data_IF_163308411033
#
_entry.id   IF_163308411033
#
_cell.length_a   1.000
_cell.length_b   1.000
_cell.length_c   1.000
_cell.angle_alpha   90.00
_cell.angle_beta   90.00
_cell.angle_gamma   90.00
#
_symmetry.space_group_name_H-M   'P 1'
#
loop_
_entity.id
_entity.type
_entity.pdbx_description
1 polymer ?
#
# COMPACT_ATOMS: atom_id res chain seq x y z
N UNK A 1 12.75 -7.30 26.70
CA UNK A 1 14.00 -6.90 27.27
C UNK A 1 13.34 -6.37 29.26
N UNK A 2 11.85 -6.50 29.86
CA UNK A 2 11.37 -5.93 31.14
C UNK A 2 12.62 -7.55 31.86
N UNK A 3 12.03 -8.54 31.66
CA UNK A 3 12.74 -9.39 32.44
C UNK A 3 14.36 -9.27 32.75
N UNK A 4 14.96 -9.03 31.71
CA UNK A 4 16.66 -8.39 31.53
C UNK A 4 16.60 -7.39 32.66
N UNK A 5 16.43 -6.53 32.51
CA UNK A 5 16.17 -5.26 33.36
C UNK A 5 15.64 -6.06 35.49
N UNK A 6 14.56 -6.52 35.15
CA UNK A 6 14.68 -7.17 36.56
C UNK A 6 15.18 -8.56 37.24
N UNK A 7 15.66 -9.50 36.21
CA UNK A 7 16.67 -10.45 36.42
C UNK A 7 17.77 -10.64 36.34
N UNK A 8 18.60 -10.30 35.49
CA UNK A 8 19.77 -9.79 34.99
C UNK A 8 20.86 -8.85 35.73
N UNK A 9 20.13 -8.13 35.39
CA UNK A 9 20.86 -6.76 36.43
C UNK A 9 21.08 -6.99 37.65
N UNK A 10 20.32 -7.46 38.87
CA UNK A 10 20.78 -8.07 40.36
C UNK A 10 21.10 -9.37 40.38
N UNK A 11 20.85 -9.82 39.61
CA UNK A 11 21.61 -11.55 39.66
C UNK A 11 23.11 -11.27 39.11
N UNK A 12 23.46 -10.66 37.98
CA UNK A 12 24.98 -10.93 37.67
C UNK A 12 25.03 -12.17 37.23
N UNK A 13 23.98 -12.83 36.60
CA UNK A 13 24.17 -14.15 36.27
C UNK A 13 24.81 -14.66 35.31
N UNK A 14 26.00 -14.81 34.37
CA UNK A 14 26.15 -14.91 32.93
C UNK A 14 24.91 -16.38 32.11
N UNK A 15 24.76 -17.04 33.07
CA UNK A 15 24.30 -18.31 32.98
C UNK A 15 22.19 -18.15 32.55
N UNK A 16 21.82 -16.92 32.72
CA UNK A 16 20.41 -15.93 33.12
C UNK A 16 19.93 -15.52 31.57
N UNK A 17 21.19 -14.90 31.24
CA UNK A 17 21.14 -14.00 30.19
C UNK A 17 21.39 -14.97 28.99
N UNK A 18 22.39 -16.15 29.11
CA UNK A 18 22.38 -16.94 27.81
C UNK A 18 20.95 -17.55 27.63
N UNK A 19 20.47 -18.30 28.96
CA UNK A 19 19.27 -18.87 28.32
C UNK A 19 18.22 -18.03 27.89
N UNK A 20 18.20 -16.65 28.27
CA UNK A 20 17.24 -15.71 27.96
C UNK A 20 17.41 -15.00 26.44
N UNK A 21 18.59 -15.13 25.67
CA UNK A 21 18.81 -14.51 24.69
C UNK A 21 19.04 -15.94 23.91
N UNK A 22 18.59 -17.02 24.49
CA UNK A 22 18.58 -18.05 23.59
C UNK A 22 17.20 -18.20 22.92
N UNK A 23 16.37 -18.44 24.25
CA UNK A 23 15.02 -18.07 24.20
C UNK A 23 14.46 -17.03 23.18
N UNK A 24 15.41 -16.13 23.40
CA UNK A 24 14.64 -14.68 22.79
C UNK A 24 15.07 -14.91 20.78
N UNK A 25 16.00 -15.64 20.69
CA UNK A 25 16.55 -16.09 19.65
C UNK A 25 15.66 -16.88 18.57
N UNK A 26 15.10 -18.27 19.32
CA UNK A 26 14.02 -18.83 19.10
C UNK A 26 13.14 -17.90 18.90
N UNK A 27 12.51 -17.47 19.85
CA UNK A 27 11.00 -16.49 19.43
C UNK A 27 11.26 -15.75 18.26
N UNK A 28 12.09 -15.23 18.19
CA UNK A 28 12.53 -14.02 16.75
C UNK A 28 12.79 -15.09 15.59
N UNK A 29 12.95 -16.45 15.61
CA UNK A 29 13.09 -17.41 14.30
C UNK A 29 11.37 -18.36 14.29
N UNK A 30 11.06 -18.04 15.32
CA UNK A 30 9.45 -18.45 15.14
C UNK A 30 8.50 -17.36 14.77
N UNK A 31 8.92 -16.35 15.35
CA UNK A 31 7.95 -14.76 15.17
C UNK A 31 8.43 -14.32 13.21
N UNK A 32 9.54 -14.73 12.82
CA UNK A 32 9.49 -14.37 11.02
C UNK A 32 9.36 -15.56 10.52
N UNK A 33 9.29 -16.87 10.84
CA UNK A 33 8.55 -17.91 10.31
C UNK A 33 7.14 -17.83 10.23
N UNK A 34 6.43 -17.48 11.09
CA UNK A 34 4.74 -16.77 11.44
C UNK A 34 4.67 -15.58 10.39
N UNK A 35 5.75 -14.60 10.31
CA UNK A 35 5.71 -13.62 9.22
C UNK A 35 5.48 -13.87 7.81
N UNK A 36 7.01 -15.30 7.36
CA UNK A 36 7.01 -15.71 6.40
C UNK A 36 5.63 -16.58 6.17
N UNK A 37 4.93 -17.34 6.72
CA UNK A 37 3.91 -18.36 6.52
C UNK A 37 2.70 -17.23 6.38
N UNK A 38 2.39 -16.02 6.71
CA UNK A 38 1.37 -15.27 6.54
C UNK A 38 1.48 -14.27 5.41
N UNK A 39 2.92 -14.16 5.00
CA UNK A 39 2.70 -13.24 3.92
C UNK A 39 3.02 -14.48 2.53
N UNK A 40 2.88 -15.49 2.45
CA UNK A 40 2.99 -16.42 0.98
C UNK A 40 1.14 -16.47 1.45
N UNK A 41 0.46 -16.91 2.69
CA UNK A 41 -1.03 -17.17 2.49
C UNK A 41 -1.82 -15.73 2.22
N UNK A 42 -1.16 -14.79 2.22
CA UNK A 42 -1.59 -13.42 1.68
C UNK A 42 -1.71 -13.41 0.09
N UNK A 43 -0.79 -13.60 -0.25
CA UNK A 43 -0.55 -13.95 -1.51
C UNK A 43 -0.95 -15.35 -2.36
N UNK A 44 -1.40 -15.89 -2.33
CA UNK A 44 -1.86 -17.14 -2.31
C UNK A 44 -3.41 -16.70 -2.30
N UNK A 45 -4.09 -15.86 -1.28
CA UNK A 45 -5.48 -15.57 -1.34
C UNK A 45 -5.38 -14.36 -2.48
N UNK A 46 -4.35 -13.52 -3.30
CA UNK A 46 -4.63 -12.75 -3.92
C UNK A 46 -4.43 -13.07 -5.27
N UNK A 47 -3.66 -14.22 -5.35
CA UNK A 47 -3.58 -15.44 -6.75
C UNK A 47 -5.59 -16.03 -7.18
N UNK A 48 -5.99 -15.89 -5.83
CA UNK A 48 -7.17 -16.75 -5.59
C UNK A 48 -8.02 -15.99 -6.54
N UNK A 49 -7.96 -14.42 -6.00
CA UNK A 49 -8.89 -13.66 -6.49
C UNK A 49 -8.72 -13.53 -8.23
N UNK A 50 -7.29 -13.43 -8.72
CA UNK A 50 -6.98 -13.73 -10.20
C UNK A 50 -7.94 -14.64 -11.36
N UNK A 51 -7.84 -15.72 -9.99
CA UNK A 51 -7.96 -17.17 -10.98
C UNK A 51 -9.76 -16.53 -10.93
N UNK A 52 -10.65 -16.60 -10.13
CA UNK A 52 -11.86 -16.68 -10.13
C UNK A 52 -13.04 -15.19 -10.73
N UNK A 53 -11.28 -13.93 -10.89
CA UNK A 53 -12.42 -12.79 -11.34
C UNK A 53 -11.25 -12.41 -12.68
N UNK A 54 -10.75 -13.26 -12.81
CA UNK A 54 -9.85 -12.51 -14.43
C UNK A 54 -9.96 -13.25 -15.49
N UNK A 55 -11.17 -14.07 -15.55
CA UNK A 55 -12.15 -14.67 -16.70
C UNK A 55 -12.79 -13.18 -17.10
N UNK A 56 -14.21 -13.12 -15.78
CA UNK A 56 -14.95 -11.80 -16.19
C UNK A 56 -14.28 -10.98 -16.69
N UNK A 57 -12.89 -10.39 -15.86
CA UNK A 57 -12.05 -9.22 -15.84
C UNK A 57 -11.65 -8.80 -17.21
N UNK A 58 -11.09 -10.04 -17.97
CA UNK A 58 -10.97 -9.87 -19.09
C UNK A 58 -12.16 -9.99 -20.38
N UNK A 59 -13.07 -10.79 -19.75
CA UNK A 59 -14.58 -10.07 -20.88
C UNK A 59 -14.85 -8.98 -20.70
N UNK A 60 -14.95 -8.63 -19.75
CA UNK A 60 -15.23 -6.67 -19.04
C UNK A 60 -14.07 -6.26 -19.97
N UNK A 61 -13.08 -6.52 -20.44
CA UNK A 61 -11.83 -5.55 -21.16
C UNK A 61 -12.44 -5.63 -22.33
N UNK A 62 -13.02 -6.95 -22.93
CA UNK A 62 -13.32 -6.64 -24.49
C UNK A 62 -14.55 -6.07 -24.47
N UNK A 63 -15.64 -6.36 -23.74
CA UNK A 63 -16.88 -5.60 -24.23
C UNK A 63 -17.07 -4.69 -23.56
N UNK A 64 -15.70 -3.63 -23.21
CA UNK A 64 -16.30 -2.50 -22.75
C UNK A 64 -16.48 -1.48 -24.41
N UNK A 65 -16.94 -0.59 -24.19
CA UNK A 65 -16.93 0.05 -25.12
C UNK A 65 -15.60 0.59 -25.63
N UNK A 66 -14.57 1.23 -24.75
CA UNK A 66 -13.39 1.32 -24.95
C UNK A 66 -12.41 0.54 -25.23
N UNK A 67 -12.53 -0.90 -25.18
CA UNK A 67 -11.93 -2.19 -25.80
C UNK A 67 -11.31 -1.80 -27.19
N UNK A 68 -12.27 -1.50 -27.80
CA UNK A 68 -11.68 -0.86 -29.48
C UNK A 68 -10.62 0.44 -28.89
N UNK A 69 -10.30 0.75 -28.10
CA UNK A 69 -9.58 1.81 -27.52
C UNK A 69 -8.11 1.14 -27.29
N UNK A 70 -8.05 -0.37 -27.13
CA UNK A 70 -6.52 -1.05 -26.50
C UNK A 70 -7.52 -0.83 -24.63
N UNK A 71 -8.07 -0.28 -24.46
CA UNK A 71 -8.32 -0.20 -23.06
C UNK A 71 -8.26 -1.33 -21.88
N UNK A 72 -7.50 -1.39 -20.99
CA UNK A 72 -7.22 -2.77 -20.26
C UNK A 72 -7.55 -2.46 -18.77
N UNK A 73 -8.05 -1.59 -18.22
CA UNK A 73 -8.49 -1.00 -17.49
C UNK A 73 -8.97 -1.78 -16.82
N UNK A 74 -10.16 -2.46 -16.55
CA UNK A 74 -10.67 -3.66 -15.80
C UNK A 74 -9.39 -4.69 -15.20
N UNK A 75 -8.52 -5.00 -16.12
CA UNK A 75 -7.59 -5.79 -15.85
C UNK A 75 -6.39 -5.26 -14.98
N UNK A 76 -6.15 -3.58 -15.15
CA UNK A 76 -5.26 -3.17 -14.50
C UNK A 76 -5.43 -2.92 -12.46
N UNK A 77 -7.16 -2.80 -12.81
CA UNK A 77 -8.17 -2.22 -11.46
C UNK A 77 -8.00 -3.82 -10.71
N UNK A 78 -7.81 -4.98 -11.17
CA UNK A 78 -7.61 -6.34 -10.54
C UNK A 78 -6.07 -6.34 -9.82
N UNK A 79 -5.56 -6.09 -11.21
CA UNK A 79 -4.47 -6.41 -10.67
C UNK A 79 -3.95 -5.49 -9.39
N UNK A 80 -4.35 -3.90 -9.33
CA UNK A 80 -4.54 -3.13 -8.19
C UNK A 80 -4.75 -3.78 -6.70
N UNK A 81 -6.02 -4.44 -7.31
CA UNK A 81 -6.76 -4.94 -5.95
C UNK A 81 -6.12 -6.26 -5.45
N UNK A 82 -5.52 -7.01 -6.77
CA UNK A 82 -4.45 -7.74 -6.34
C UNK A 82 -3.38 -7.47 -5.54
N UNK A 83 -2.36 -6.64 -6.04
CA UNK A 83 -1.56 -6.27 -4.96
C UNK A 83 -1.92 -5.24 -3.53
N UNK A 84 -2.86 -5.29 -3.67
CA UNK A 84 -3.68 -4.67 -2.00
C UNK A 84 -3.85 -5.70 -1.27
N UNK A 85 -4.50 -6.53 -1.81
CA UNK A 85 -4.73 -8.05 -1.05
C UNK A 85 -2.90 -8.66 -0.49
N UNK A 86 -2.48 -8.62 -1.43
CA UNK A 86 -0.78 -9.27 -1.35
C UNK A 86 -0.52 -8.52 -0.25
N UNK A 87 -0.53 -7.13 -0.23
CA UNK A 87 0.12 -5.64 0.83
C UNK A 87 0.22 -6.23 2.25
N UNK A 88 1.32 -5.74 3.25
CA UNK A 88 1.26 -5.78 4.20
C UNK A 88 0.28 -4.86 4.67
N UNK A 89 -0.76 -4.17 4.35
CA UNK A 89 -1.57 -3.05 4.89
C UNK A 89 -2.56 -4.13 5.47
N UNK A 90 -3.30 -4.99 4.49
CA UNK A 90 -4.22 -5.62 4.76
C UNK A 90 -4.11 -6.79 5.69
N UNK A 91 -3.01 -7.35 6.16
CA UNK A 91 -2.56 -7.87 7.12
C UNK A 91 -2.60 -7.07 8.48
N UNK A 92 -2.19 -5.86 8.28
CA UNK A 92 -2.61 -5.29 9.66
C UNK A 92 -3.10 -4.54 10.05
N UNK A 93 -4.66 -4.90 9.07
CA UNK A 93 -5.70 -4.48 9.33
C UNK A 93 -6.39 -5.70 9.91
N UNK A 94 -6.18 -6.87 9.58
CA UNK A 94 -6.92 -8.22 10.28
C UNK A 94 -6.05 -8.26 11.76
N UNK A 95 -4.81 -7.66 12.24
CA UNK A 95 -4.27 -7.42 13.54
C UNK A 95 -5.08 -6.17 14.32
N UNK A 96 -5.68 -5.63 13.59
CA UNK A 96 -6.12 -4.06 14.39
C UNK A 96 -7.54 -4.72 15.60
N UNK A 97 -8.03 -5.12 15.19
CA UNK A 97 -9.11 -6.14 16.52
C UNK A 97 -8.00 -6.52 17.58
N UNK A 98 -6.96 -6.96 17.30
CA UNK A 98 -6.45 -7.48 18.82
C UNK A 98 -5.63 -6.11 19.69
N UNK A 99 -5.35 -5.06 18.70
CA UNK A 99 -5.17 -3.89 19.19
C UNK A 99 -5.65 -3.43 20.70
N UNK A 100 -7.16 -3.42 21.14
CA UNK A 100 -7.68 -3.52 22.35
C UNK A 100 -7.29 -4.14 23.47
N UNK A 101 -6.91 -5.55 22.84
CA UNK A 101 -7.21 -6.43 23.57
C UNK A 101 -5.00 -6.51 24.48
N UNK A 102 -4.73 -5.56 23.56
CA UNK A 102 -3.25 -5.63 23.98
C UNK A 102 -3.66 -4.29 25.08
N UNK A 103 -4.08 -3.50 24.65
CA UNK A 103 -4.67 -2.13 25.18
C UNK A 103 -4.75 -2.92 27.16
N UNK A 104 -6.12 -3.79 27.33
CA UNK A 104 -6.09 -4.13 28.33
C UNK A 104 -4.97 -4.65 29.11
N UNK A 105 -4.13 -5.84 28.28
CA UNK A 105 -3.42 -6.40 29.14
C UNK A 105 -2.28 -4.92 29.10
N UNK A 106 -2.23 -4.13 28.66
CA UNK A 106 -0.90 -3.66 29.11
C UNK A 106 -1.74 -2.56 30.26
N UNK A 107 -2.78 -2.18 30.01
CA UNK A 107 -3.65 -1.71 31.28
C UNK A 107 -3.60 -2.51 32.98
N UNK A 108 -3.59 -3.47 32.63
CA UNK A 108 -3.63 -4.71 33.76
C UNK A 108 -1.64 -4.63 34.75
N UNK A 109 -0.92 -4.74 33.41
CA UNK A 109 0.41 -4.37 34.21
C UNK A 109 0.79 -2.65 34.78
N UNK A 110 0.31 -1.60 34.14
CA UNK A 110 0.73 -0.05 34.57
C UNK A 110 -0.43 0.80 33.77
N UNK A 111 -1.42 1.36 34.79
CA UNK A 111 -2.59 1.82 34.31
C UNK A 111 -1.83 3.59 33.45
N UNK A 112 -1.01 3.96 33.87
CA UNK A 112 -0.01 5.29 33.43
C UNK A 112 0.20 4.96 31.73
N UNK A 113 1.27 3.65 31.91
CA UNK A 113 1.29 3.58 30.89
C UNK A 113 0.37 3.10 29.80
N UNK A 114 -0.22 2.45 29.59
CA UNK A 114 -1.87 2.48 29.01
C UNK A 114 -2.52 3.68 28.71
N UNK A 115 -2.48 4.67 29.57
CA UNK A 115 -2.93 5.87 28.64
C UNK A 115 -1.72 6.78 28.13
N UNK A 116 -0.52 6.67 28.10
CA UNK A 116 0.54 7.43 27.08
C UNK A 116 0.32 6.22 25.77
N UNK A 117 0.15 5.06 25.83
CA UNK A 117 -0.08 4.33 24.60
C UNK A 117 -1.35 5.07 23.90
N UNK A 118 -2.45 5.60 24.47
CA UNK A 118 -3.49 5.60 23.69
C UNK A 118 -3.66 6.98 23.46
N UNK A 119 -2.73 8.02 24.05
CA UNK A 119 -2.64 8.84 23.62
C UNK A 119 -1.80 9.47 22.38
N UNK A 120 -0.66 8.39 22.00
CA UNK A 120 0.59 8.46 20.82
C UNK A 120 -0.90 8.08 20.16
N UNK A 121 -1.49 6.79 19.75
CA UNK A 121 -2.69 6.11 19.69
C UNK A 121 -3.37 6.87 18.31
N UNK A 122 -3.94 8.17 19.45
CA UNK A 122 -4.84 9.06 19.35
C UNK A 122 -4.29 9.82 18.59
N UNK A 123 -3.13 10.35 18.75
CA UNK A 123 -2.42 11.33 17.95
C UNK A 123 -1.89 10.77 16.44
N UNK A 124 -1.43 9.47 16.44
CA UNK A 124 -1.49 8.79 15.35
C UNK A 124 -2.20 8.78 14.17
N UNK A 125 -3.24 8.49 14.70
CA UNK A 125 -4.72 8.33 14.33
C UNK A 125 -4.99 9.53 13.69
N UNK A 126 -5.02 10.75 14.33
CA UNK A 126 -5.50 12.27 14.01
C UNK A 126 -4.14 12.36 12.58
N UNK A 127 -2.57 12.71 12.92
CA UNK A 127 -2.30 12.63 11.58
C UNK A 127 -2.05 12.20 10.62
N UNK A 128 -2.78 10.28 10.39
CA UNK A 128 -3.29 9.94 9.30
C UNK A 128 -4.16 9.84 9.14
N UNK A 129 -5.30 10.51 9.69
CA UNK A 129 -6.48 11.07 8.72
C UNK A 129 -6.38 12.61 8.54
N UNK A 130 -5.67 13.42 9.04
CA UNK A 130 -5.33 14.78 8.40
C UNK A 130 -4.58 14.11 7.29
N UNK A 131 -3.51 13.39 7.09
CA UNK A 131 -2.58 13.39 5.58
C UNK A 131 -3.44 12.93 4.45
N UNK A 132 -4.55 12.26 4.83
CA UNK A 132 -5.69 11.24 3.89
C UNK A 132 -6.70 12.35 2.89
N UNK A 133 -7.04 13.47 4.12
CA UNK A 133 -8.05 14.14 3.92
C UNK A 133 -6.95 15.00 3.22
N UNK A 134 -5.98 15.80 3.38
CA UNK A 134 -5.29 16.70 2.63
C UNK A 134 -4.68 16.03 1.19
N UNK A 135 -4.70 14.74 1.09
CA UNK A 135 -3.94 14.19 0.12
C UNK A 135 -5.08 13.43 -0.77
N UNK A 136 -6.31 13.35 -0.02
CA UNK A 136 -7.09 12.74 -1.31
C UNK A 136 -7.17 13.60 -2.51
N UNK A 137 -7.86 14.34 -2.25
CA UNK A 137 -8.23 15.36 -3.45
C UNK A 137 -7.49 15.97 -4.45
N UNK A 138 -5.89 16.03 -4.03
CA UNK A 138 -5.09 16.08 -5.17
C UNK A 138 -4.64 15.01 -5.77
N UNK A 139 -4.25 13.81 -5.03
CA UNK A 139 -4.30 12.44 -5.26
C UNK A 139 -5.46 11.83 -6.58
N UNK A 140 -6.58 12.34 -6.29
CA UNK A 140 -7.84 11.91 -7.63
C UNK A 140 -7.84 13.08 -8.68
N UNK A 141 -7.31 14.06 -8.77
CA UNK A 141 -6.91 14.92 -9.85
C UNK A 141 -5.66 14.42 -10.57
N UNK A 142 -4.96 14.10 -9.86
CA UNK A 142 -3.27 13.34 -10.46
C UNK A 142 -3.87 11.93 -10.79
N UNK A 143 -4.28 11.57 -10.34
CA UNK A 143 -4.76 10.00 -11.22
C UNK A 143 -5.51 9.94 -12.28
N UNK A 144 -6.90 11.17 -12.40
CA UNK A 144 -7.67 11.25 -13.49
C UNK A 144 -7.09 11.78 -14.86
N UNK A 145 -5.89 12.98 -14.58
CA UNK A 145 -4.99 13.55 -15.48
C UNK A 145 -3.95 12.79 -16.30
N UNK A 146 -3.75 11.74 -15.25
CA UNK A 146 -2.42 10.52 -15.43
C UNK A 146 -3.39 9.47 -16.35
N UNK A 147 -4.40 8.95 -16.82
CA UNK A 147 -5.49 8.43 -16.93
C UNK A 147 -6.11 8.99 -18.30
N UNK A 148 -5.82 10.03 -18.55
CA UNK A 148 -6.50 11.25 -19.57
C UNK A 148 -5.20 11.29 -20.46
N UNK A 149 -4.07 11.05 -20.18
CA UNK A 149 -2.80 11.12 -20.70
C UNK A 149 -2.39 9.74 -21.86
N UNK A 150 -3.16 8.83 -20.61
CA UNK A 150 -2.59 7.80 -21.52
C UNK A 150 -3.56 7.41 -22.15
N UNK A 151 -4.70 7.45 -21.94
CA UNK A 151 -5.98 7.05 -23.04
C UNK A 151 -5.54 7.82 -24.42
N UNK A 152 -5.08 8.69 -24.44
CA UNK A 152 -4.38 9.72 -25.44
C UNK A 152 -3.35 9.18 -25.91
N UNK A 153 -2.83 8.66 -25.45
CA UNK A 153 -1.18 8.33 -26.04
C UNK A 153 -1.81 6.52 -26.93
N UNK A 154 -2.73 5.96 -26.43
CA UNK A 154 -3.35 4.78 -26.94
C UNK A 154 -4.36 5.29 -28.39
N UNK A 155 -4.91 5.63 -28.26
CA UNK A 155 -4.95 6.33 -29.20
C UNK A 155 -4.76 6.95 -30.31
N UNK A 156 -3.46 7.54 -30.07
CA UNK A 156 -2.39 8.16 -31.00
C UNK A 156 -1.38 6.51 -31.81
N UNK A 157 -1.42 6.01 -30.71
CA UNK A 157 -0.33 4.91 -31.57
C UNK A 157 -1.71 3.95 -31.99
N UNK A 158 -2.67 3.75 -31.63
CA UNK A 158 -3.23 2.86 -32.72
C UNK A 158 -3.83 3.65 -33.78
N UNK A 159 -3.44 4.93 -33.90
CA UNK A 159 -3.79 5.91 -34.83
C UNK A 159 -2.52 6.13 -35.81
N UNK A 160 -1.32 5.10 -35.58
CA UNK A 160 0.01 5.64 -36.15
C UNK A 160 0.18 5.39 -37.53
N UNK A 161 -0.71 5.04 -38.68
CA UNK A 161 -0.17 5.05 -39.97
C UNK A 161 -0.88 6.29 -40.19
N UNK A 162 -2.21 6.60 -40.17
CA UNK A 162 -2.94 7.91 -39.96
C UNK A 162 -1.56 9.53 -39.85
N UNK A 163 -1.43 9.10 -38.44
CA UNK A 163 -0.33 10.24 -37.89
C UNK A 163 0.97 10.04 -38.36
N UNK A 164 1.87 9.04 -39.07
CA UNK A 164 3.24 9.26 -39.78
C UNK A 164 2.62 9.06 -40.97
N UNK A 165 1.79 8.99 -41.82
CA UNK A 165 1.23 9.19 -42.84
C UNK A 165 0.64 10.92 -43.82
N UNK A 166 0.59 11.00 -42.36
CA UNK A 166 0.60 12.94 -42.69
C UNK A 166 0.95 13.75 -41.60
N UNK A 167 2.54 13.39 -41.26
CA UNK A 167 3.57 13.92 -40.85
C UNK A 167 3.53 14.77 -39.50
N UNK A 168 2.07 14.01 -38.84
CA UNK A 168 1.72 14.96 -37.65
C UNK A 168 2.30 14.48 -36.12
N UNK A 169 3.68 13.93 -35.99
CA UNK A 169 4.00 13.05 -34.94
C UNK A 169 4.76 14.32 -34.17
N UNK A 170 5.18 15.36 -34.29
CA UNK A 170 5.38 16.59 -33.52
C UNK A 170 4.33 17.31 -32.87
N UNK A 171 3.45 17.04 -33.46
CA UNK A 171 1.98 17.58 -33.05
C UNK A 171 1.43 16.86 -32.08
N UNK A 172 1.56 15.94 -32.46
CA UNK A 172 0.58 14.40 -31.74
C UNK A 172 1.67 14.39 -30.31
N UNK A 173 2.87 14.42 -30.29
CA UNK A 173 4.48 14.47 -29.16
C UNK A 173 3.65 15.78 -28.16
N UNK A 174 3.78 17.10 -28.82
CA UNK A 174 3.43 17.72 -28.05
C UNK A 174 2.08 18.35 -27.44
N UNK A 175 0.86 17.32 -28.24
CA UNK A 175 -0.08 17.44 -27.30
C UNK A 175 0.13 16.56 -26.17
N UNK A 176 0.61 15.30 -26.66
CA UNK A 176 0.33 14.43 -25.03
C UNK A 176 1.15 14.93 -24.27
N UNK A 177 2.65 15.65 -24.71
CA UNK A 177 3.44 15.97 -23.64
C UNK A 177 2.43 16.98 -22.57
N UNK A 178 1.88 17.67 -23.28
CA UNK A 178 1.40 19.01 -22.55
C UNK A 178 0.44 17.88 -21.40
N UNK A 179 -0.36 17.50 -21.64
CA UNK A 179 -1.25 16.18 -21.16
C UNK A 179 -0.36 15.59 -20.25
N UNK A 180 0.57 15.01 -20.44
CA UNK A 180 1.96 14.31 -19.34
C UNK A 180 2.07 15.69 -18.62
N UNK A 181 2.51 16.55 -19.04
CA UNK A 181 2.96 17.46 -18.08
C UNK A 181 1.79 17.92 -16.99
N UNK A 182 1.04 18.35 -17.40
CA UNK A 182 -0.20 18.85 -16.59
C UNK A 182 -0.08 17.63 -15.57
N UNK A 183 -0.13 15.89 -16.07
CA UNK A 183 -0.78 15.21 -15.01
C UNK A 183 0.55 15.30 -13.85
N UNK A 184 1.83 15.18 -14.26
CA UNK A 184 2.85 15.25 -13.82
C UNK A 184 3.12 16.62 -12.40
N UNK A 185 2.66 17.41 -13.06
CA UNK A 185 2.80 18.90 -12.05
C UNK A 185 1.76 18.70 -11.08
N UNK A 186 0.37 18.00 -11.60
CA UNK A 186 -0.59 17.44 -10.18
C UNK A 186 0.29 16.12 -9.73
N UNK A 187 0.49 15.50 -9.71
CA UNK A 187 1.41 14.21 -9.00
C UNK A 187 2.57 14.84 -8.02
N UNK A 188 3.21 16.06 -8.20
CA UNK A 188 4.52 16.08 -7.49
C UNK A 188 3.38 17.46 -6.40
N UNK A 189 2.47 17.84 -6.80
CA UNK A 189 1.52 18.61 -5.57
C UNK A 189 0.95 17.71 -4.69
N UNK A 190 0.52 16.71 -5.22
CA UNK A 190 -0.24 15.57 -4.22
C UNK A 190 1.22 14.95 -3.26
N UNK A 191 2.12 15.21 -3.95
CA UNK A 191 3.54 14.25 -3.38
C UNK A 191 3.85 14.91 -2.33
N UNK A 192 4.37 16.64 -2.37
CA UNK A 192 4.36 17.44 -1.65
C UNK A 192 3.63 17.69 -0.50
N UNK A 193 2.35 17.63 -0.53
CA UNK A 193 1.22 17.46 0.26
C UNK A 193 1.44 16.22 1.37
N UNK A 194 2.20 14.81 1.07
CA UNK A 194 2.33 13.89 1.49
C UNK A 194 3.77 13.83 2.22
N UNK A 195 4.50 14.84 1.58
CA UNK A 195 5.81 14.91 2.23
C UNK A 195 5.58 15.89 3.44
N UNK A 196 4.87 16.89 3.67
CA UNK A 196 4.30 17.35 5.16
C UNK A 196 4.18 16.83 6.65
N UNK A 197 3.28 15.26 5.96
CA UNK A 197 2.94 14.46 6.72
C UNK A 197 3.30 13.24 6.87
N UNK A 198 4.64 13.12 6.38
CA UNK A 198 5.41 11.99 6.31
C UNK A 198 6.31 11.98 7.05
#
# INVERSE_FOLDING_TARGET
MMQVYDRVLPSASIPTLVYLSLIALGALIFLATLDAVRAVYCQRVALSLDKHFGEDAFIASISSPKAAMGDIQPLRDLATTRSFVASKGLANLIDLPFAPIFAVILYCIHPVLCLVTVAGAAVMILMVVASHYATRSAAGKAQEAAVAANLLAQAFTRNRETVQGMGMIGHVTERWGRRFADAANLQDGASAINAIFA
#
